data_IF_888368092757
#
_entry.id   IF_888368092757
#
_cell.length_a   1.000
_cell.length_b   1.000
_cell.length_c   1.000
_cell.angle_alpha   90.00
_cell.angle_beta   90.00
_cell.angle_gamma   90.00
#
_symmetry.space_group_name_H-M   'P 1'
#
loop_
_entity.id
_entity.type
_entity.pdbx_description
1 polymer ?
#
# COMPACT_ATOMS: atom_id res chain seq x y z
N UNK A 1 22.36 -1.67 39.64
CA UNK A 1 21.27 -1.55 38.89
C UNK A 1 20.15 -0.98 39.97
N UNK A 2 19.38 0.05 39.41
CA UNK A 2 18.42 0.29 39.92
C UNK A 2 17.12 -0.73 39.30
N UNK A 3 16.35 -1.22 40.66
CA UNK A 3 14.78 -1.94 39.96
C UNK A 3 14.33 -0.65 39.15
N UNK A 4 13.84 -1.10 38.15
CA UNK A 4 13.31 -0.46 36.97
C UNK A 4 11.66 -1.10 37.95
N UNK A 5 11.12 0.13 38.75
CA UNK A 5 9.43 0.03 39.45
C UNK A 5 8.83 0.08 37.82
N UNK A 6 8.06 -1.14 37.89
CA UNK A 6 7.26 -1.48 36.84
C UNK A 6 6.38 -0.06 36.81
N UNK A 7 6.39 0.89 35.72
CA UNK A 7 5.19 2.02 36.35
C UNK A 7 3.60 1.23 35.95
N UNK A 8 3.47 0.55 35.69
CA UNK A 8 2.25 -0.40 35.13
C UNK A 8 1.34 -0.55 36.62
N UNK A 9 2.40 -0.91 38.08
CA UNK A 9 2.17 -1.09 39.10
C UNK A 9 1.79 0.18 39.67
N UNK A 10 2.42 1.25 39.61
CA UNK A 10 2.18 2.42 39.62
C UNK A 10 1.51 3.25 39.78
N UNK A 11 0.81 2.92 38.13
CA UNK A 11 -0.91 3.48 37.90
C UNK A 11 -2.02 2.84 38.82
N UNK A 12 -1.72 1.57 38.91
CA UNK A 12 -2.98 0.59 39.87
C UNK A 12 -2.55 1.13 41.34
N UNK A 13 -1.41 1.18 41.81
CA UNK A 13 -1.20 1.75 43.14
C UNK A 13 -1.95 2.75 43.23
N UNK A 14 -1.73 3.90 42.23
CA UNK A 14 -2.48 5.27 42.28
C UNK A 14 -3.98 4.86 42.47
N UNK A 15 -4.16 4.13 41.43
CA UNK A 15 -5.69 4.12 41.46
C UNK A 15 -6.18 3.39 42.93
N UNK A 16 -5.54 2.62 43.47
CA UNK A 16 -6.32 1.82 44.55
C UNK A 16 -5.85 2.54 46.30
N UNK A 17 -5.18 3.69 45.95
CA UNK A 17 -4.55 4.60 47.13
C UNK A 17 -5.62 5.22 47.43
N UNK A 18 -5.63 5.43 49.40
CA UNK A 18 -6.40 6.35 49.63
C UNK A 18 -8.02 5.91 50.01
N UNK A 19 -8.82 7.28 50.45
CA UNK A 19 -10.29 7.06 50.63
C UNK A 19 -11.13 7.20 49.62
N UNK A 20 -10.57 7.72 48.79
CA UNK A 20 -11.20 8.14 47.10
C UNK A 20 -11.48 7.00 46.22
N UNK A 21 -10.01 5.81 46.45
CA UNK A 21 -10.14 4.61 45.52
C UNK A 21 -10.94 3.86 44.68
N UNK A 22 -12.36 4.12 45.21
CA UNK A 22 -13.82 3.59 44.50
C UNK A 22 -13.79 4.55 43.53
N UNK A 23 -14.03 6.10 43.65
CA UNK A 23 -14.19 6.89 42.44
C UNK A 23 -13.38 7.17 41.48
N UNK A 24 -11.93 7.14 42.05
CA UNK A 24 -10.58 6.94 40.81
C UNK A 24 -10.84 5.52 40.48
N UNK A 25 -10.86 4.65 40.40
CA UNK A 25 -11.17 3.38 39.91
C UNK A 25 -12.57 3.91 38.78
N UNK A 26 -13.38 3.86 39.31
CA UNK A 26 -14.85 4.05 38.18
C UNK A 26 -14.31 5.06 37.24
N UNK A 27 -13.78 6.54 37.54
CA UNK A 27 -13.63 7.25 36.76
C UNK A 27 -12.40 6.85 35.37
N UNK A 28 -11.50 6.00 36.23
CA UNK A 28 -10.14 5.67 35.45
C UNK A 28 -11.07 4.37 34.06
N UNK A 29 -11.55 3.87 35.08
CA UNK A 29 -12.51 2.39 34.23
C UNK A 29 -13.67 2.65 32.72
N UNK A 30 -13.89 4.06 33.03
CA UNK A 30 -15.20 4.40 32.25
C UNK A 30 -14.75 5.31 31.15
N UNK A 31 -13.60 5.87 31.64
CA UNK A 31 -13.37 6.88 30.75
C UNK A 31 -11.22 6.48 30.26
N UNK A 32 -11.59 5.29 29.20
CA UNK A 32 -10.20 5.16 28.62
C UNK A 32 -10.14 5.76 27.22
N UNK A 33 -9.26 7.13 27.06
CA UNK A 33 -9.22 7.38 26.54
C UNK A 33 -7.96 6.90 25.28
N UNK A 34 -8.15 6.61 24.21
CA UNK A 34 -6.89 5.47 23.39
C UNK A 34 -6.89 6.56 22.63
N UNK A 35 -5.44 6.62 22.59
CA UNK A 35 -4.11 7.47 21.06
C UNK A 35 -3.82 6.05 20.41
N UNK A 36 -4.44 6.34 19.11
CA UNK A 36 -3.97 4.82 18.37
C UNK A 36 -2.72 5.25 17.62
N UNK A 37 -1.89 4.20 17.57
CA UNK A 37 -0.56 4.08 17.10
C UNK A 37 -0.63 3.16 15.75
N UNK A 38 -1.38 3.37 14.61
CA UNK A 38 -1.45 2.86 13.59
C UNK A 38 -0.62 2.39 12.86
N UNK A 39 0.11 1.25 12.91
CA UNK A 39 1.40 0.77 11.97
C UNK A 39 0.86 -0.45 10.88
N UNK A 40 -0.17 -1.17 10.88
CA UNK A 40 -0.33 -2.22 9.95
C UNK A 40 -1.64 -2.57 9.59
N UNK A 41 -2.31 -3.41 9.12
CA UNK A 41 -3.79 -3.58 9.12
C UNK A 41 -4.85 -3.49 10.30
N UNK A 42 -3.52 -4.02 11.47
CA UNK A 42 -4.80 -4.02 12.95
C UNK A 42 -5.89 -2.76 13.18
N UNK A 43 -5.18 -1.65 12.26
CA UNK A 43 -5.39 -0.04 12.32
C UNK A 43 -7.36 0.03 12.05
N UNK A 44 -7.39 -0.87 10.67
CA UNK A 44 -8.98 -1.02 10.21
C UNK A 44 -9.47 -1.88 10.87
N UNK A 45 -9.04 -2.99 12.01
CA UNK A 45 -10.12 -3.56 12.87
C UNK A 45 -10.24 -2.71 13.60
N UNK A 46 -9.93 -1.84 14.42
CA UNK A 46 -9.96 -0.53 15.42
C UNK A 46 -11.08 0.25 14.97
N UNK A 47 -10.84 0.78 13.55
CA UNK A 47 -11.98 1.41 13.27
C UNK A 47 -12.86 0.96 13.18
N UNK A 48 -13.12 -0.51 13.07
CA UNK A 48 -14.08 -1.41 12.98
C UNK A 48 -14.73 -1.67 14.01
N UNK A 49 -13.84 -1.34 15.27
CA UNK A 49 -14.00 -1.58 16.49
C UNK A 49 -15.24 -0.33 17.27
N UNK A 50 -14.67 0.62 16.68
CA UNK A 50 -15.63 2.48 16.83
C UNK A 50 -16.71 2.31 15.74
N UNK A 51 -16.60 1.53 14.64
CA UNK A 51 -17.88 2.09 14.23
C UNK A 51 -19.41 1.56 14.45
N UNK A 52 -20.77 1.52 13.97
CA UNK A 52 -21.35 1.78 14.79
C UNK A 52 -21.98 0.10 14.89
N UNK A 53 -21.74 -0.72 14.16
CA UNK A 53 -21.74 -2.09 14.43
C UNK A 53 -21.24 -2.94 15.82
N UNK A 54 -20.23 -2.30 16.31
CA UNK A 54 -19.69 -2.89 17.64
C UNK A 54 -19.76 -1.51 19.06
N UNK A 55 -19.84 -0.15 18.21
CA UNK A 55 -19.62 0.65 18.89
C UNK A 55 -18.97 1.06 20.27
N UNK A 56 -17.56 0.76 19.86
CA UNK A 56 -16.80 0.85 21.47
C UNK A 56 -16.99 1.62 22.33
N UNK A 57 -17.65 2.83 22.37
CA UNK A 57 -17.63 4.15 22.99
C UNK A 57 -18.48 3.72 24.41
N UNK A 58 -19.73 3.18 23.80
CA UNK A 58 -20.66 2.25 25.14
C UNK A 58 -19.56 1.48 26.14
N UNK A 59 -18.19 1.44 26.02
CA UNK A 59 -17.56 0.39 27.27
C UNK A 59 -17.38 1.79 27.71
N UNK A 60 -17.15 2.95 27.48
CA UNK A 60 -16.17 4.17 28.35
C UNK A 60 -15.47 4.41 27.62
N UNK A 61 -14.62 3.69 26.33
CA UNK A 61 -13.42 4.14 25.55
C UNK A 61 -13.40 4.65 24.18
N UNK A 62 -13.05 6.04 24.35
CA UNK A 62 -12.94 6.56 23.64
C UNK A 62 -11.66 7.05 22.88
N UNK A 63 -11.64 6.73 21.29
CA UNK A 63 -10.63 7.05 19.97
C UNK A 63 -9.94 8.56 20.42
N UNK A 64 -9.42 8.84 20.60
CA UNK A 64 -8.74 10.62 20.93
C UNK A 64 -7.22 10.68 20.07
N UNK A 65 -6.81 11.50 19.85
CA UNK A 65 -5.84 11.85 18.63
C UNK A 65 -5.04 12.90 19.37
N UNK A 66 -5.22 13.00 20.73
CA UNK A 66 -3.83 14.00 22.02
C UNK A 66 -3.37 13.09 22.39
N UNK A 67 -2.07 12.78 22.43
CA UNK A 67 -1.40 12.09 23.53
C UNK A 67 -1.47 12.47 24.92
N UNK A 68 -1.45 13.96 25.11
CA UNK A 68 -1.50 14.82 26.41
C UNK A 68 -2.70 14.80 26.91
N UNK A 69 -3.62 14.27 26.19
CA UNK A 69 -5.34 14.24 26.73
C UNK A 69 -5.85 12.49 27.18
N UNK A 70 -5.01 11.41 26.44
CA UNK A 70 -5.30 10.35 26.63
C UNK A 70 -4.76 9.51 27.75
N UNK A 71 -5.26 8.33 28.23
CA UNK A 71 -4.71 7.66 29.46
C UNK A 71 -4.42 6.04 28.81
N UNK A 72 -4.53 5.89 27.32
CA UNK A 72 -4.48 4.40 26.98
C UNK A 72 -3.69 4.72 25.32
N UNK A 73 -2.98 3.71 25.18
CA UNK A 73 -2.32 3.44 23.67
C UNK A 73 -2.39 2.34 23.45
N UNK A 74 -3.07 2.56 22.28
CA UNK A 74 -3.08 0.94 21.11
C UNK A 74 -2.49 0.82 20.53
N UNK A 75 -1.64 0.27 20.49
CA UNK A 75 -0.40 -0.15 19.34
C UNK A 75 -1.26 -1.32 18.23
N UNK A 76 -1.22 -0.80 17.16
CA UNK A 76 -1.68 -1.33 16.10
C UNK A 76 -0.89 -2.18 15.16
N UNK A 77 -0.34 -3.18 15.65
CA UNK A 77 0.47 -3.98 14.50
C UNK A 77 2.03 -3.72 14.85
N UNK A 78 2.76 -4.09 13.93
CA UNK A 78 3.99 -4.22 14.18
C UNK A 78 4.71 -3.30 14.20
N UNK A 79 5.83 -2.72 15.15
CA UNK A 79 6.59 -1.76 14.96
C UNK A 79 8.21 -2.26 14.80
N UNK A 80 8.31 -0.56 13.61
CA UNK A 80 9.71 -0.82 13.08
C UNK A 80 10.68 0.14 14.18
N UNK A 81 12.30 -0.44 13.79
CA UNK A 81 12.63 0.30 14.39
C UNK A 81 12.74 1.57 14.18
N UNK A 82 12.82 2.11 13.36
CA UNK A 82 12.16 3.65 13.25
C UNK A 82 11.17 4.29 13.87
N UNK A 83 10.23 3.55 14.41
CA UNK A 83 8.55 3.77 14.78
C UNK A 83 8.82 3.48 16.03
N UNK A 84 9.75 2.96 16.93
CA UNK A 84 10.01 2.29 18.31
C UNK A 84 10.46 3.92 19.14
N UNK A 85 11.17 4.76 18.20
CA UNK A 85 11.25 6.33 18.93
C UNK A 85 10.12 6.97 19.12
N UNK A 86 9.32 6.71 18.00
CA UNK A 86 7.87 7.70 18.57
C UNK A 86 7.11 6.66 19.18
N UNK A 87 7.27 5.38 19.23
CA UNK A 87 5.61 5.05 20.67
C UNK A 87 6.50 5.22 21.83
N UNK A 88 8.14 5.38 22.16
CA UNK A 88 8.47 5.60 23.22
C UNK A 88 7.95 7.38 23.59
N UNK A 89 8.23 8.26 22.71
CA UNK A 89 7.87 10.28 22.90
C UNK A 89 6.10 9.51 23.59
N UNK A 90 5.77 9.68 22.48
CA UNK A 90 4.20 9.12 22.74
C UNK A 90 3.64 8.71 24.34
N UNK A 91 4.60 7.59 24.66
CA UNK A 91 3.77 7.16 26.13
C UNK A 91 4.68 7.79 27.24
N UNK A 92 5.79 8.77 26.86
CA UNK A 92 6.21 9.66 28.03
C UNK A 92 5.53 11.02 27.92
N UNK A 93 4.66 11.26 26.89
CA UNK A 93 3.72 12.70 27.14
C UNK A 93 2.99 12.45 27.48
N UNK A 94 2.13 10.73 28.01
CA UNK A 94 0.89 10.64 28.48
C UNK A 94 0.83 10.98 29.67
N UNK A 95 -0.13 11.71 30.17
CA UNK A 95 -0.52 11.99 31.83
C UNK A 95 -0.55 10.71 32.38
N UNK A 96 -0.58 10.64 33.92
CA UNK A 96 -0.46 9.09 34.99
C UNK A 96 -2.27 9.32 35.16
N UNK A 97 -3.14 8.48 35.51
CA UNK A 97 -2.51 6.94 34.85
C UNK A 97 -2.35 6.64 33.93
N UNK A 98 -1.54 6.22 33.00
CA UNK A 98 -1.85 5.66 31.73
C UNK A 98 -1.69 4.18 31.42
N UNK A 99 -1.92 3.27 30.29
CA UNK A 99 -1.96 1.96 30.04
C UNK A 99 -2.08 1.29 28.81
N UNK A 100 -1.29 0.53 28.99
CA UNK A 100 -0.83 0.16 27.00
C UNK A 100 -1.47 -1.08 26.44
N UNK A 101 -2.12 -1.24 25.35
CA UNK A 101 -2.48 -2.36 24.94
C UNK A 101 -1.61 -2.60 23.53
N UNK A 102 -1.71 -3.69 23.22
CA UNK A 102 -0.33 -4.03 21.84
C UNK A 102 -1.86 -5.14 21.15
N UNK A 103 -2.05 -4.65 19.99
CA UNK A 103 -3.17 -5.42 19.39
C UNK A 103 -2.51 -6.43 17.97
N UNK A 104 -2.60 -6.88 17.95
CA UNK A 104 -2.20 -8.14 16.93
C UNK A 104 -0.75 -8.72 17.15
N UNK A 105 -0.97 -9.97 16.64
CA UNK A 105 0.34 -11.11 16.45
C UNK A 105 1.65 -10.41 16.43
N UNK A 106 1.54 -9.39 14.87
CA UNK A 106 2.36 -8.39 14.75
C UNK A 106 3.35 -7.73 16.38
N UNK A 107 2.67 -7.19 16.90
CA UNK A 107 3.06 -6.00 18.16
C UNK A 107 3.40 -7.26 19.23
N UNK A 108 3.09 -8.57 19.19
CA UNK A 108 3.22 -9.22 20.52
C UNK A 108 4.81 -10.27 20.04
N UNK A 109 4.90 -11.17 19.51
CA UNK A 109 5.81 -11.85 18.69
C UNK A 109 6.69 -11.24 17.77
N UNK A 110 6.16 -10.23 16.82
CA UNK A 110 6.56 -9.98 15.45
C UNK A 110 5.55 -10.63 14.54
N UNK A 111 4.97 -11.66 14.62
CA UNK A 111 3.61 -12.48 14.10
C UNK A 111 4.37 -12.73 12.30
N UNK A 112 3.68 -12.49 11.41
CA UNK A 112 4.03 -12.40 10.40
C UNK A 112 5.58 -12.53 9.61
N UNK A 113 6.22 -11.48 10.46
CA UNK A 113 7.70 -10.93 10.82
C UNK A 113 8.35 -11.20 11.78
N UNK A 114 8.36 -12.01 12.79
CA UNK A 114 9.06 -12.80 13.69
C UNK A 114 10.24 -12.51 13.23
N UNK A 115 11.34 -13.14 12.06
CA UNK A 115 12.71 -12.56 12.17
C UNK A 115 12.98 -11.43 10.94
N UNK A 116 12.20 -10.55 11.02
CA UNK A 116 12.39 -9.66 10.15
C UNK A 116 13.55 -8.71 11.00
N UNK A 117 14.39 -8.19 10.12
CA UNK A 117 15.50 -7.18 10.69
C UNK A 117 15.25 -6.19 10.88
N UNK A 118 14.24 -5.66 10.56
CA UNK A 118 13.64 -4.21 10.95
C UNK A 118 12.31 -4.42 11.96
N UNK A 119 12.10 -5.18 12.47
CA UNK A 119 11.04 -4.67 13.87
C UNK A 119 12.01 -5.03 15.28
N UNK A 120 10.96 -4.55 16.12
CA UNK A 120 11.47 -4.55 17.35
C UNK A 120 9.30 -4.82 18.04
N UNK A 121 9.90 -5.76 19.61
CA UNK A 121 8.69 -5.80 19.67
C UNK A 121 8.28 -4.37 21.16
N UNK A 122 7.11 -4.26 20.90
CA UNK A 122 6.63 -2.53 21.79
C UNK A 122 7.06 -3.44 23.15
N UNK A 123 6.65 -4.43 23.40
CA UNK A 123 7.24 -4.68 25.22
C UNK A 123 8.90 -4.16 25.46
N UNK A 124 9.26 -4.26 24.77
CA UNK A 124 10.78 -3.56 24.74
C UNK A 124 11.05 -2.71 24.85
N UNK A 125 10.18 -1.93 24.07
CA UNK A 125 9.99 -0.01 24.32
C UNK A 125 8.95 0.59 25.76
N UNK A 126 7.79 0.16 25.78
CA UNK A 126 6.96 0.16 26.56
C UNK A 126 6.24 -0.66 27.80
N UNK A 127 5.55 -0.69 29.06
CA UNK A 127 4.82 -1.11 29.58
C UNK A 127 3.83 -1.89 29.02
N UNK A 128 3.82 -2.84 28.74
CA UNK A 128 2.76 -3.20 27.83
C UNK A 128 1.24 -3.52 29.04
N UNK A 129 -0.10 -3.63 29.24
CA UNK A 129 -0.80 -3.97 30.54
C UNK A 129 -1.20 -5.20 29.63
N UNK A 130 -1.60 -5.47 28.36
CA UNK A 130 -2.56 -6.37 27.91
C UNK A 130 -2.01 -6.83 26.25
N UNK A 131 -1.96 -7.89 25.99
CA UNK A 131 -1.95 -8.02 24.70
C UNK A 131 -3.36 -8.95 24.22
N UNK A 132 -3.78 -8.42 23.16
CA UNK A 132 -4.45 -9.03 22.46
C UNK A 132 -4.88 -9.91 20.68
N UNK A 133 -4.68 -11.09 20.82
CA UNK A 133 -4.35 -11.90 19.60
C UNK A 133 -4.64 -11.83 18.89
N UNK A 134 -4.43 -12.00 17.03
CA UNK A 134 -4.94 -11.84 16.20
C UNK A 134 -4.12 -11.37 15.32
N UNK A 135 -4.66 -11.63 13.74
CA UNK A 135 -4.06 -11.10 12.44
C UNK A 135 -5.18 -10.77 11.53
N UNK A 136 -6.22 -9.59 11.19
CA UNK A 136 -5.90 -8.51 12.83
C UNK A 136 -6.74 -9.02 13.84
N UNK A 137 -6.93 -9.31 14.77
CA UNK A 137 -7.42 -9.74 16.03
C UNK A 137 -9.08 -9.20 15.72
N UNK A 138 -10.24 -10.04 15.80
CA UNK A 138 -11.71 -9.22 15.50
C UNK A 138 -12.35 -8.12 16.36
N UNK A 139 -13.50 -7.61 15.98
CA UNK A 139 -13.51 -6.33 16.86
C UNK A 139 -13.92 -6.59 18.10
N UNK A 140 -14.43 -7.89 18.53
CA UNK A 140 -14.99 -8.43 19.56
C UNK A 140 -13.98 -8.93 20.43
N UNK A 141 -12.77 -9.55 20.10
CA UNK A 141 -11.47 -9.31 20.27
C UNK A 141 -10.64 -8.27 20.89
N UNK A 142 -10.42 -7.12 20.60
CA UNK A 142 -9.75 -5.88 21.03
C UNK A 142 -11.46 -5.07 22.30
N UNK A 143 -12.48 -5.78 22.08
CA UNK A 143 -13.34 -5.12 23.16
C UNK A 143 -13.02 -5.60 24.67
N UNK A 144 -13.08 -7.26 23.96
CA UNK A 144 -12.28 -8.34 25.63
C UNK A 144 -11.00 -7.81 25.99
N UNK A 145 -10.19 -7.38 25.38
CA UNK A 145 -8.70 -7.14 25.83
C UNK A 145 -9.15 -5.50 26.66
N UNK A 146 -9.96 -4.21 26.20
CA UNK A 146 -10.61 -3.87 27.00
C UNK A 146 -10.96 -3.70 28.14
N UNK A 147 -12.24 -4.82 28.17
CA UNK A 147 -13.52 -5.18 29.18
C UNK A 147 -12.21 -5.67 30.26
N UNK A 148 -11.03 -6.27 29.63
CA UNK A 148 -9.84 -6.94 30.65
C UNK A 148 -8.99 -6.11 31.32
N UNK A 149 -8.48 -4.42 30.42
CA UNK A 149 -7.70 -4.00 30.98
C UNK A 149 -8.83 -3.16 32.58
N UNK A 150 -9.95 -3.04 32.00
CA UNK A 150 -11.06 -2.38 33.03
C UNK A 150 -11.39 -2.85 34.20
N UNK A 151 -11.04 -4.60 34.20
CA UNK A 151 -10.96 -5.42 35.22
C UNK A 151 -9.87 -5.22 36.22
N UNK A 152 -8.80 -5.00 35.45
CA UNK A 152 -7.66 -4.91 35.84
C UNK A 152 -7.69 -3.41 37.07
N UNK A 153 -7.84 -2.50 36.18
CA UNK A 153 -8.26 -0.94 36.92
C UNK A 153 -8.96 -1.27 38.22
N UNK A 154 -9.95 -2.18 38.08
CA UNK A 154 -11.09 -2.40 39.13
C UNK A 154 -10.59 -3.62 40.72
N UNK A 155 -9.40 -4.16 40.14
CA UNK A 155 -8.97 -5.41 41.33
C UNK A 155 -7.78 -5.27 41.44
N UNK A 156 -6.83 -4.91 40.79
CA UNK A 156 -5.77 -4.72 40.58
C UNK A 156 -4.74 -5.63 40.21
N UNK A 157 -5.20 -6.84 40.01
CA UNK A 157 -5.12 -8.03 39.17
C UNK A 157 -4.47 -8.22 37.58
N UNK A 158 -3.70 -8.31 36.93
CA UNK A 158 -3.60 -8.34 35.52
C UNK A 158 -4.00 -10.29 35.75
N UNK A 159 -5.53 -10.14 35.16
CA UNK A 159 -5.96 -11.73 34.56
C UNK A 159 -5.84 -12.17 33.01
N UNK A 160 -4.85 -13.24 32.82
CA UNK A 160 -4.82 -13.72 31.61
C UNK A 160 -6.01 -13.91 31.28
N UNK A 161 -6.73 -13.62 30.32
CA UNK A 161 -8.05 -14.19 29.65
C UNK A 161 -8.34 -15.24 28.29
N UNK A 162 -6.94 -15.30 28.25
CA UNK A 162 -6.62 -16.67 27.01
C UNK A 162 -5.11 -17.29 27.64
N UNK A 163 -5.38 -18.69 27.95
CA UNK A 163 -4.44 -19.53 27.94
C UNK A 163 -4.26 -20.33 26.64
N UNK A 164 -3.22 -20.11 25.90
CA UNK A 164 -2.72 -20.83 24.84
C UNK A 164 -2.01 -22.16 25.83
N UNK A 165 -2.70 -23.59 25.30
CA UNK A 165 -2.14 -24.53 25.56
C UNK A 165 -0.61 -24.52 24.39
N UNK A 166 0.31 -25.10 25.16
CA UNK A 166 1.34 -25.10 24.20
C UNK A 166 1.11 -26.20 23.21
N UNK A 167 0.83 -25.67 22.17
CA UNK A 167 0.91 -26.98 20.98
C UNK A 167 2.13 -27.58 21.03
N UNK A 168 2.43 -28.58 20.91
CA UNK A 168 3.87 -29.13 20.56
C UNK A 168 3.78 -29.46 19.27
N UNK A 169 4.42 -28.47 18.45
CA UNK A 169 4.11 -28.52 16.96
C UNK A 169 4.45 -29.76 16.50
N UNK A 170 6.05 -29.95 16.77
CA UNK A 170 6.37 -31.75 16.40
C UNK A 170 5.66 -32.84 16.58
N UNK A 171 4.18 -32.88 17.23
CA UNK A 171 3.78 -34.24 17.53
C UNK A 171 1.95 -33.72 16.73
N UNK A 172 1.84 -32.30 16.12
CA UNK A 172 0.59 -31.82 15.13
C UNK A 172 1.20 -31.96 13.99
N UNK A 173 2.30 -31.58 13.92
CA UNK A 173 2.92 -31.48 12.18
C UNK A 173 3.95 -32.36 11.55
N UNK A 174 4.05 -33.55 12.59
CA UNK A 174 4.81 -35.00 12.64
C UNK A 174 6.03 -34.58 11.37
N UNK A 175 6.65 -32.64 12.36
CA UNK A 175 8.07 -32.44 11.65
C UNK A 175 9.30 -32.94 12.19
N UNK A 176 9.97 -33.40 11.21
CA UNK A 176 10.96 -34.31 11.66
C UNK A 176 12.10 -33.51 12.54
N UNK A 177 12.29 -33.92 13.89
CA UNK A 177 13.40 -33.44 14.50
C UNK A 177 14.48 -32.33 14.17
N UNK A 178 14.71 -33.01 12.86
CA UNK A 178 16.03 -31.67 12.08
C UNK A 178 15.35 -31.08 11.39
N UNK A 179 15.12 -29.63 11.35
CA UNK A 179 14.38 -29.14 10.49
C UNK A 179 15.72 -28.50 9.87
N UNK A 180 15.89 -29.34 8.65
CA UNK A 180 17.20 -28.57 7.65
C UNK A 180 17.28 -27.01 7.47
N UNK A 181 18.11 -26.15 7.98
CA UNK A 181 17.98 -24.75 8.21
C UNK A 181 17.72 -24.79 6.67
N UNK A 182 16.90 -23.92 6.37
CA UNK A 182 16.45 -23.74 5.04
C UNK A 182 17.58 -22.14 4.53
N UNK A 183 18.94 -22.16 4.23
CA UNK A 183 20.03 -21.54 3.62
C UNK A 183 18.88 -21.19 2.23
N UNK A 184 19.52 -19.61 2.30
CA UNK A 184 19.30 -19.13 1.24
C UNK A 184 19.53 -19.92 -0.08
N UNK A 185 18.82 -20.27 -0.78
CA UNK A 185 19.47 -20.28 -2.19
C UNK A 185 20.37 -19.71 -2.32
N UNK A 186 22.03 -20.67 -2.53
CA UNK A 186 23.26 -19.97 -3.06
C UNK A 186 22.90 -19.26 -5.02
N UNK A 187 23.27 -18.17 -5.22
CA UNK A 187 23.63 -18.14 -6.30
C UNK A 187 24.06 -19.10 -7.08
N UNK A 188 23.68 -19.09 -8.60
CA UNK A 188 23.02 -17.90 -9.63
C UNK A 188 21.77 -18.28 -9.12
N UNK A 189 21.21 -16.82 -9.06
CA UNK A 189 20.34 -16.47 -9.84
C UNK A 189 20.06 -16.92 -11.01
N UNK A 190 19.09 -17.82 -11.81
CA UNK A 190 19.02 -18.08 -13.04
C UNK A 190 18.08 -16.76 -13.29
N UNK A 191 18.94 -16.20 -14.31
CA UNK A 191 18.20 -15.09 -15.09
C UNK A 191 17.47 -15.40 -15.72
N UNK A 192 16.08 -15.60 -15.74
CA UNK A 192 15.05 -15.93 -16.89
C UNK A 192 15.04 -14.53 -17.33
N UNK A 193 14.92 -14.22 -18.48
CA UNK A 193 14.70 -13.02 -19.35
C UNK A 193 13.16 -12.08 -18.70
N UNK A 194 13.37 -10.96 -18.21
CA UNK A 194 11.88 -10.94 -17.93
C UNK A 194 10.86 -11.33 -18.45
N UNK A 195 10.00 -11.72 -18.69
CA UNK A 195 8.82 -11.98 -19.47
C UNK A 195 8.41 -10.26 -20.28
N UNK A 196 8.84 -10.18 -21.37
CA UNK A 196 8.78 -9.48 -22.35
C UNK A 196 6.87 -9.09 -22.18
N UNK A 197 6.63 -7.91 -22.60
CA UNK A 197 5.35 -7.75 -22.26
C UNK A 197 4.77 -7.83 -23.87
N UNK A 198 4.00 -9.22 -24.00
CA UNK A 198 2.97 -9.16 -24.81
C UNK A 198 1.80 -9.01 -25.20
N UNK A 199 1.85 -7.83 -25.96
CA UNK A 199 -0.01 -8.04 -26.04
C UNK A 199 -0.69 -8.58 -27.38
N UNK A 200 -1.15 -9.48 -26.80
CA UNK A 200 -1.42 -10.52 -27.80
C UNK A 200 -3.02 -10.39 -27.69
N UNK A 201 -3.94 -10.71 -28.90
CA UNK A 201 -5.25 -10.94 -28.94
C UNK A 201 -5.94 -11.81 -28.37
N UNK A 202 -6.54 -11.67 -27.86
CA UNK A 202 -7.63 -12.91 -27.08
C UNK A 202 -9.03 -12.77 -27.70
N UNK A 203 -8.92 -14.12 -27.74
CA UNK A 203 -10.85 -14.43 -27.77
C UNK A 203 -11.94 -14.04 -27.17
N UNK A 204 -12.73 -13.19 -27.70
CA UNK A 204 -13.69 -12.98 -26.34
C UNK A 204 -14.86 -12.98 -27.13
N UNK A 205 -16.18 -13.16 -26.39
CA UNK A 205 -17.61 -13.19 -26.86
C UNK A 205 -18.06 -12.23 -26.93
N UNK A 206 -17.79 -11.34 -27.70
CA UNK A 206 -18.23 -9.73 -28.06
C UNK A 206 -18.36 -9.26 -29.28
N UNK A 207 -19.32 -9.28 -29.81
CA UNK A 207 -20.19 -9.09 -31.43
C UNK A 207 -19.55 -7.90 -31.69
N UNK A 208 -19.94 -6.50 -31.20
CA UNK A 208 -20.12 -5.51 -31.43
C UNK A 208 -18.49 -5.19 -31.46
N UNK A 209 -17.74 -5.57 -30.64
CA UNK A 209 -16.49 -5.12 -30.53
C UNK A 209 -15.90 -5.80 -31.86
N UNK A 210 -16.13 -7.13 -31.91
CA UNK A 210 -15.79 -7.71 -33.25
C UNK A 210 -16.14 -7.04 -34.73
N UNK A 211 -17.26 -6.22 -34.90
CA UNK A 211 -17.47 -5.19 -36.24
C UNK A 211 -17.08 -4.14 -35.27
N UNK A 212 -16.64 -3.33 -34.25
CA UNK A 212 -15.79 -2.14 -34.52
C UNK A 212 -14.21 -2.57 -34.73
N UNK A 213 -13.35 -3.55 -34.43
CA UNK A 213 -12.38 -4.09 -35.10
C UNK A 213 -12.29 -4.01 -36.08
N UNK A 214 -13.20 -4.14 -37.04
CA UNK A 214 -12.99 -4.72 -38.60
C UNK A 214 -13.31 -3.48 -39.03
N UNK A 215 -14.24 -2.86 -38.60
CA UNK A 215 -14.28 -1.57 -39.11
C UNK A 215 -13.09 -0.47 -38.91
N UNK A 216 -12.52 -0.63 -37.56
CA UNK A 216 -11.13 0.37 -37.50
C UNK A 216 -10.06 -0.13 -38.39
N UNK A 217 -10.00 -1.91 -38.51
CA UNK A 217 -8.80 -1.83 -39.12
C UNK A 217 -9.09 -1.29 -40.87
N UNK A 218 -10.17 -1.44 -41.26
CA UNK A 218 -10.65 -0.74 -42.83
C UNK A 218 -10.27 0.85 -42.72
N UNK A 219 -10.73 1.17 -41.67
CA UNK A 219 -10.22 2.77 -41.42
C UNK A 219 -8.53 2.89 -41.52
N UNK A 220 -7.79 2.00 -40.63
CA UNK A 220 -6.73 2.29 -40.65
C UNK A 220 -5.42 1.02 -41.67
N UNK A 221 -5.89 1.12 -42.49
CA UNK A 221 -5.33 0.18 -43.21
C UNK A 221 -3.74 0.81 -43.35
N UNK A 222 -3.21 0.49 -43.48
CA UNK A 222 -1.49 0.51 -43.56
C UNK A 222 -1.10 1.73 -42.45
N UNK A 223 -2.02 2.21 -41.49
CA UNK A 223 -1.12 2.57 -40.57
C UNK A 223 -1.26 2.25 -39.47
N UNK A 224 -2.05 0.98 -39.24
CA UNK A 224 -1.58 0.16 -37.53
C UNK A 224 -2.94 -1.05 -37.80
N UNK A 225 -2.28 -1.96 -36.46
CA UNK A 225 -3.48 -2.87 -36.42
C UNK A 225 -4.15 -2.69 -35.11
N UNK A 226 -5.52 -3.23 -34.87
CA UNK A 226 -6.13 -3.18 -33.98
C UNK A 226 -6.58 -4.09 -33.55
N UNK A 227 -7.02 -4.88 -32.61
CA UNK A 227 -7.48 -6.15 -32.31
C UNK A 227 -8.28 -5.84 -30.92
N UNK A 228 -8.41 -7.06 -30.37
CA UNK A 228 -9.31 -7.12 -29.03
C UNK A 228 -8.17 -7.68 -27.70
N UNK A 229 -8.71 -6.84 -26.64
CA UNK A 229 -7.69 -7.39 -25.52
C UNK A 229 -8.51 -7.95 -24.70
N UNK A 230 -9.69 -7.63 -24.77
CA UNK A 230 -10.91 -7.71 -23.33
C UNK A 230 -12.06 -7.43 -24.05
N UNK A 231 -13.37 -7.60 -23.09
CA UNK A 231 -14.58 -7.05 -23.31
C UNK A 231 -14.46 -5.35 -23.20
N UNK A 232 -14.83 -4.80 -24.11
CA UNK A 232 -14.98 -3.24 -24.40
C UNK A 232 -13.49 -2.91 -24.31
N UNK A 233 -12.50 -3.49 -24.25
CA UNK A 233 -11.02 -3.36 -24.91
C UNK A 233 -10.70 -3.53 -26.24
N UNK A 234 -10.16 -2.14 -26.58
CA UNK A 234 -9.44 -2.80 -28.22
C UNK A 234 -7.83 -2.08 -27.79
N UNK A 235 -7.04 -2.60 -28.61
CA UNK A 235 -5.60 -2.67 -28.61
C UNK A 235 -5.57 -1.70 -30.24
N UNK A 236 -4.68 -1.15 -30.34
CA UNK A 236 -3.88 -0.76 -31.65
C UNK A 236 -2.78 -0.29 -31.46
N UNK A 237 -1.54 -1.14 -32.51
CA UNK A 237 -0.40 -0.57 -32.60
C UNK A 237 -0.02 -0.23 -33.59
N UNK A 238 0.73 0.91 -33.84
CA UNK A 238 0.99 1.67 -34.45
C UNK A 238 2.97 2.34 -34.44
N UNK A 239 3.29 2.87 -35.54
CA UNK A 239 4.34 3.21 -35.48
C UNK A 239 4.79 5.12 -35.16
N UNK A 240 5.61 5.95 -34.33
CA UNK A 240 5.43 7.18 -33.85
C UNK A 240 5.11 7.75 -34.94
N UNK A 241 6.09 7.92 -36.52
CA UNK A 241 5.28 8.32 -37.47
C UNK A 241 3.86 8.26 -37.76
N UNK A 242 3.35 7.20 -37.73
CA UNK A 242 1.97 7.21 -37.95
C UNK A 242 0.79 7.55 -36.91
N UNK A 243 1.36 7.95 -35.69
CA UNK A 243 0.23 7.88 -34.58
C UNK A 243 -0.42 9.30 -34.54
N UNK A 244 -0.04 10.73 -35.16
CA UNK A 244 -1.11 11.66 -35.23
C UNK A 244 -2.03 11.31 -36.05
N UNK A 245 -1.47 10.32 -37.55
CA UNK A 245 -2.47 10.17 -38.67
C UNK A 245 -3.44 9.03 -37.96
N UNK A 246 -2.93 8.21 -36.70
CA UNK A 246 -4.25 7.71 -36.63
C UNK A 246 -5.39 7.95 -35.35
N UNK A 247 -4.80 8.80 -34.90
CA UNK A 247 -5.47 9.94 -33.99
C UNK A 247 -6.77 10.44 -34.88
N UNK A 248 -6.33 10.87 -35.89
CA UNK A 248 -6.90 11.93 -36.73
C UNK A 248 -8.47 10.97 -36.89
N UNK A 249 -8.16 9.36 -37.81
CA UNK A 249 -8.69 9.05 -38.19
C UNK A 249 -9.73 8.60 -36.93
N UNK A 250 -9.60 8.29 -35.66
CA UNK A 250 -10.17 7.84 -34.21
C UNK A 250 -10.89 9.32 -34.05
N UNK A 251 -10.40 10.49 -34.09
CA UNK A 251 -11.58 11.47 -33.71
C UNK A 251 -12.68 11.72 -34.16
N UNK A 252 -12.98 11.00 -35.12
CA UNK A 252 -13.97 10.96 -35.80
C UNK A 252 -15.38 10.53 -34.42
N UNK A 253 -14.98 9.53 -33.38
CA UNK A 253 -15.50 8.62 -32.97
C UNK A 253 -14.96 8.59 -31.34
N UNK A 254 -14.19 9.06 -31.48
CA UNK A 254 -13.42 9.35 -29.71
C UNK A 254 -13.07 10.18 -29.71
N UNK A 255 -13.62 11.37 -28.85
CA UNK A 255 -13.32 12.13 -28.46
C UNK A 255 -12.67 12.97 -27.40
N UNK A 256 -11.92 12.00 -26.39
CA UNK A 256 -11.41 12.25 -25.08
C UNK A 256 -10.29 11.24 -24.76
N UNK A 257 -9.31 11.37 -24.75
CA UNK A 257 -8.28 11.07 -24.04
C UNK A 257 -8.46 10.78 -22.54
N UNK A 258 -8.57 9.40 -22.42
CA UNK A 258 -8.98 9.34 -20.84
C UNK A 258 -7.46 8.73 -19.65
N UNK A 259 -6.36 8.79 -20.36
CA UNK A 259 -5.08 8.43 -19.80
C UNK A 259 -4.14 8.24 -21.08
N UNK A 260 -2.54 8.86 -20.74
CA UNK A 260 -1.41 9.02 -21.73
C UNK A 260 -0.44 8.15 -20.49
N UNK A 261 0.12 6.85 -20.77
CA UNK A 261 0.71 6.10 -20.46
C UNK A 261 2.24 6.16 -20.80
N UNK A 262 3.08 6.28 -20.14
CA UNK A 262 4.54 5.15 -20.47
C UNK A 262 4.92 4.13 -19.91
N UNK A 263 5.67 2.82 -21.10
CA UNK A 263 5.81 1.92 -20.03
C UNK A 263 7.47 1.93 -20.04
N UNK A 264 8.24 1.86 -19.19
CA UNK A 264 9.64 1.79 -19.32
C UNK A 264 10.25 0.50 -19.64
N UNK A 265 10.49 0.13 -20.92
CA UNK A 265 10.97 -1.35 -20.96
C UNK A 265 12.46 -1.00 -21.16
N UNK A 266 13.31 -1.25 -20.20
CA UNK A 266 14.46 -0.57 -19.49
C UNK A 266 15.35 -1.94 -20.10
N UNK A 267 15.14 -3.19 -20.42
CA UNK A 267 15.88 -4.47 -20.91
C UNK A 267 16.07 -3.74 -22.58
N UNK A 268 15.01 -3.94 -23.21
CA UNK A 268 15.27 -3.22 -24.87
C UNK A 268 15.55 -1.36 -24.99
N UNK A 269 15.88 -0.49 -23.94
CA UNK A 269 16.20 0.78 -23.53
C UNK A 269 15.41 1.64 -24.56
N UNK A 270 13.60 1.17 -24.29
CA UNK A 270 12.45 2.10 -25.08
C UNK A 270 11.90 1.86 -23.94
N UNK A 271 10.69 2.70 -24.38
CA UNK A 271 9.58 3.49 -23.88
C UNK A 271 8.28 3.03 -24.72
N UNK A 272 7.07 2.49 -24.16
CA UNK A 272 6.17 2.50 -25.11
C UNK A 272 5.27 3.53 -24.77
N UNK A 273 4.68 4.28 -25.56
CA UNK A 273 3.59 5.04 -25.09
C UNK A 273 2.18 4.91 -25.39
N UNK A 274 1.61 5.18 -24.83
CA UNK A 274 0.10 5.04 -25.11
C UNK A 274 -1.02 5.48 -24.40
N UNK A 275 -1.86 5.82 -25.53
CA UNK A 275 -3.18 6.71 -25.26
C UNK A 275 -4.69 5.69 -25.13
N UNK A 276 -4.80 5.97 -23.79
CA UNK A 276 -6.13 5.63 -23.79
C UNK A 276 -7.31 6.47 -24.44
N UNK A 277 -8.03 5.79 -25.33
CA UNK A 277 -9.31 6.63 -25.64
C UNK A 277 -10.23 5.95 -25.38
N UNK A 278 -11.22 7.46 -25.58
CA UNK A 278 -12.75 6.69 -25.65
C UNK A 278 -13.78 7.88 -25.99
N UNK A 279 -15.33 7.68 -25.81
CA UNK A 279 -16.12 8.76 -26.58
C UNK A 279 -16.52 9.03 -25.13
N UNK A 280 -17.44 10.30 -25.09
CA UNK A 280 -18.67 10.87 -24.27
C UNK A 280 -20.08 10.79 -25.42
N UNK A 281 -19.77 11.60 -26.34
CA UNK A 281 -20.65 12.14 -27.42
C UNK A 281 -21.37 10.69 -27.69
N UNK A 282 -20.81 9.41 -27.91
CA UNK A 282 -21.80 8.19 -28.86
C UNK A 282 -21.50 7.76 -27.38
N UNK A 283 -22.80 7.45 -27.24
CA UNK A 283 -23.38 6.06 -25.88
C UNK A 283 -22.71 4.91 -26.03
N UNK A 284 -22.98 4.34 -27.41
CA UNK A 284 -22.60 3.32 -27.73
C UNK A 284 -20.99 3.43 -27.28
N UNK A 285 -20.71 3.66 -27.33
CA UNK A 285 -18.77 3.66 -26.99
C UNK A 285 -18.37 4.87 -26.17
N UNK A 286 -18.65 4.66 -25.34
CA UNK A 286 -18.79 5.29 -23.71
C UNK A 286 -18.09 3.95 -23.03
N UNK A 287 -18.82 3.11 -22.82
CA UNK A 287 -17.99 1.82 -22.22
C UNK A 287 -16.88 1.17 -22.75
N UNK A 288 -16.50 1.35 -24.08
CA UNK A 288 -15.33 1.24 -25.00
C UNK A 288 -14.06 1.50 -24.85
N UNK A 289 -13.05 1.69 -24.10
CA UNK A 289 -11.65 2.04 -24.18
C UNK A 289 -10.86 1.24 -25.42
N UNK A 290 -10.20 2.45 -26.53
CA UNK A 290 -9.29 2.28 -27.47
C UNK A 290 -8.06 2.34 -27.02
N UNK A 291 -6.78 1.47 -26.90
CA UNK A 291 -5.48 1.57 -26.74
C UNK A 291 -4.69 2.08 -27.62
N UNK A 292 -4.13 2.78 -28.12
CA UNK A 292 -3.29 3.38 -29.29
C UNK A 292 -1.57 3.39 -28.60
N UNK A 293 -0.51 2.48 -29.18
CA UNK A 293 0.44 2.59 -28.64
C UNK A 293 1.96 2.69 -29.93
N UNK A 294 2.60 3.36 -29.64
CA UNK A 294 3.72 3.49 -30.23
C UNK A 294 5.07 3.29 -29.74
N UNK A 295 6.11 2.79 -29.99
CA UNK A 295 7.90 2.42 -29.31
C UNK A 295 8.45 4.12 -29.60
N UNK A 296 9.19 4.16 -28.77
CA UNK A 296 10.06 5.01 -28.88
C UNK A 296 11.30 5.02 -27.98
N UNK A 297 12.81 5.15 -28.76
CA UNK A 297 14.20 4.71 -27.62
C UNK A 297 13.80 6.29 -26.18
N UNK A 298 14.26 5.13 -25.76
CA UNK A 298 14.75 5.95 -24.15
C UNK A 298 15.57 6.94 -23.86
N UNK A 299 16.33 7.10 -24.93
CA UNK A 299 17.30 7.86 -24.73
C UNK A 299 16.70 9.05 -25.78
N UNK A 300 16.55 10.28 -25.20
CA UNK A 300 15.98 11.27 -26.21
C UNK A 300 14.54 10.89 -26.02
N UNK A 301 13.30 11.22 -25.38
CA UNK A 301 12.48 10.53 -26.00
C UNK A 301 11.53 11.57 -26.45
N UNK A 302 11.35 11.37 -27.44
CA UNK A 302 10.62 12.90 -28.23
C UNK A 302 9.22 11.95 -28.88
N UNK A 303 7.98 12.61 -28.93
CA UNK A 303 6.50 11.96 -28.80
C UNK A 303 5.83 12.96 -29.45
N UNK A 304 5.07 12.75 -30.55
CA UNK A 304 4.24 14.02 -31.35
C UNK A 304 2.90 14.27 -29.87
N UNK A 305 2.86 15.40 -29.70
CA UNK A 305 1.44 15.86 -28.40
C UNK A 305 -0.21 15.65 -29.78
N UNK A 306 -0.90 15.18 -28.99
CA UNK A 306 -1.97 14.68 -29.29
C UNK A 306 -2.93 16.35 -29.27
N UNK A 307 -2.43 17.17 -28.29
CA UNK A 307 -3.32 17.99 -27.86
C UNK A 307 -4.48 18.99 -29.03
N UNK A 308 -3.92 19.39 -30.21
CA UNK A 308 -4.50 20.03 -31.33
C UNK A 308 -5.84 18.92 -31.81
N UNK A 309 -5.79 17.68 -31.46
CA UNK A 309 -7.02 16.50 -31.76
C UNK A 309 -7.75 16.35 -30.73
N UNK A 310 -6.79 16.25 -29.68
CA UNK A 310 -7.78 16.20 -28.02
C UNK A 310 -7.10 16.99 -26.83
N UNK A 311 -7.69 18.02 -26.84
CA UNK A 311 -7.37 18.52 -25.72
C UNK A 311 -7.12 18.58 -24.15
N UNK A 312 -7.94 17.08 -24.35
CA UNK A 312 -7.86 16.35 -22.93
C UNK A 312 -6.57 15.96 -22.50
N UNK A 313 -5.45 15.70 -23.60
CA UNK A 313 -3.75 15.39 -23.83
C UNK A 313 -3.11 15.96 -22.90
N UNK A 314 -3.00 17.39 -22.71
CA UNK A 314 -2.29 18.10 -22.17
C UNK A 314 -1.84 18.03 -21.18
N UNK A 315 -2.73 17.60 -19.87
CA UNK A 315 -2.30 17.46 -18.36
C UNK A 315 -1.43 16.27 -18.39
N UNK A 316 -1.54 15.20 -19.16
CA UNK A 316 -1.24 14.07 -18.58
C UNK A 316 -0.09 13.93 -19.36
N UNK A 317 -0.25 14.63 -20.83
CA UNK A 317 1.74 14.64 -21.46
C UNK A 317 2.35 15.65 -20.63
N UNK A 318 2.26 15.97 -19.98
CA UNK A 318 2.78 17.31 -18.93
C UNK A 318 3.08 16.05 -18.03
N UNK A 319 1.91 15.54 -17.24
CA UNK A 319 2.60 14.54 -16.20
C UNK A 319 3.48 13.61 -16.56
N UNK A 320 3.76 13.18 -17.91
CA UNK A 320 4.41 11.88 -18.35
C UNK A 320 5.77 12.38 -18.59
N UNK A 321 5.77 13.86 -18.93
CA UNK A 321 7.06 14.42 -18.86
C UNK A 321 7.74 14.81 -18.01
N UNK A 322 7.06 15.16 -16.68
CA UNK A 322 7.66 15.45 -15.17
C UNK A 322 8.15 14.02 -14.89
N UNK A 323 7.63 12.72 -14.91
CA UNK A 323 7.74 11.34 -14.75
C UNK A 323 8.78 10.93 -15.39
N UNK A 324 8.51 10.63 -16.84
CA UNK A 324 9.68 9.64 -17.59
C UNK A 324 10.92 10.48 -18.44
N UNK A 325 10.37 12.03 -18.45
CA UNK A 325 11.13 12.70 -19.54
C UNK A 325 10.53 12.81 -20.97
N UNK A 326 9.90 12.04 -21.36
CA UNK A 326 9.20 12.23 -22.49
C UNK A 326 9.01 13.54 -23.03
N UNK A 327 9.71 14.31 -24.64
CA UNK A 327 9.30 15.61 -24.58
C UNK A 327 8.08 15.31 -26.17
N UNK A 328 6.87 16.37 -25.67
CA UNK A 328 5.64 15.65 -26.80
C UNK A 328 5.99 17.27 -27.59
N UNK A 329 6.27 17.05 -28.44
CA UNK A 329 6.50 17.90 -29.93
C UNK A 329 4.88 18.88 -30.20
N UNK A 330 4.74 19.68 -30.05
CA UNK A 330 3.61 20.59 -30.51
C UNK A 330 2.72 21.23 -28.78
N UNK A 331 3.01 20.37 -27.85
CA UNK A 331 2.42 21.13 -26.68
C UNK A 331 2.98 22.43 -26.09
N UNK A 332 2.20 23.38 -26.23
CA UNK A 332 2.46 24.89 -26.05
C UNK A 332 3.14 25.01 -23.99
N UNK A 333 2.82 23.91 -23.43
CA UNK A 333 2.81 23.88 -21.97
C UNK A 333 4.17 22.85 -21.64
N UNK A 334 4.79 22.40 -22.84
CA UNK A 334 5.69 21.43 -22.20
C UNK A 334 7.37 22.19 -21.66
N UNK A 335 7.76 21.83 -20.98
CA UNK A 335 9.39 22.51 -20.12
C UNK A 335 8.87 23.05 -19.09
N UNK A 336 7.05 23.57 -18.54
CA UNK A 336 6.38 23.91 -17.42
C UNK A 336 6.32 22.92 -16.22
N UNK A 337 6.87 22.75 -15.23
CA UNK A 337 6.83 21.88 -14.28
C UNK A 337 5.57 21.66 -14.05
N UNK A 338 4.69 20.72 -13.68
CA UNK A 338 3.22 20.57 -13.71
C UNK A 338 2.78 19.95 -12.23
N UNK A 339 3.53 18.80 -11.92
CA UNK A 339 3.49 18.39 -10.40
C UNK A 339 4.43 18.85 -9.24
N UNK A 340 5.56 19.40 -10.04
CA UNK A 340 6.71 19.09 -9.25
C UNK A 340 7.07 20.45 -8.71
N UNK A 341 7.66 20.52 -7.46
CA UNK A 341 8.06 21.62 -6.64
C UNK A 341 9.02 22.15 -7.73
N UNK A 342 9.07 23.92 -7.97
CA UNK A 342 9.73 24.31 -8.90
C UNK A 342 11.75 23.97 -8.98
N UNK A 343 11.60 23.72 -7.44
CA UNK A 343 13.09 23.06 -7.32
C UNK A 343 13.27 21.82 -7.58
N UNK A 344 12.44 21.05 -8.19
CA UNK A 344 12.81 19.40 -8.40
C UNK A 344 13.01 19.22 -9.86
N UNK A 345 14.27 19.05 -10.21
CA UNK A 345 14.53 18.38 -11.61
C UNK A 345 14.01 17.39 -12.41
N UNK A 346 13.46 17.53 -13.61
CA UNK A 346 12.83 16.65 -14.49
C UNK A 346 13.77 15.86 -15.08
N UNK A 347 13.41 14.70 -15.28
CA UNK A 347 12.64 13.78 -15.25
C UNK A 347 12.93 12.78 -13.82
N UNK A 348 11.77 12.28 -12.77
CA UNK A 348 11.95 11.50 -12.05
C UNK A 348 11.71 10.22 -12.11
N UNK A 349 12.69 10.00 -12.89
CA UNK A 349 13.08 8.25 -13.48
C UNK A 349 13.78 7.56 -12.30
N UNK A 350 13.04 6.60 -11.42
CA UNK A 350 13.70 5.69 -10.48
C UNK A 350 14.63 5.01 -10.79
N UNK A 351 15.55 5.66 -11.93
CA UNK A 351 16.70 5.12 -12.79
C UNK A 351 17.95 4.84 -11.37
N UNK A 352 18.57 3.14 -11.72
CA UNK A 352 19.10 2.83 -10.70
C UNK A 352 20.10 1.94 -11.67
N UNK A 353 21.75 2.33 -11.13
CA UNK A 353 22.50 1.47 -11.77
C UNK A 353 22.46 0.25 -11.33
N UNK A 354 22.27 -0.54 -12.23
CA UNK A 354 22.17 -2.11 -11.90
C UNK A 354 23.92 -2.79 -12.49
N UNK A 355 24.36 -2.52 -11.15
CA UNK A 355 26.24 -3.19 -11.91
C UNK A 355 25.21 -4.56 -12.68
N UNK A 356 25.62 -4.50 -13.65
CA UNK A 356 26.05 -5.66 -14.98
C UNK A 356 26.75 -6.36 -14.34
N UNK A 357 26.69 -7.86 -13.49
CA UNK A 357 27.72 -8.56 -13.34
C UNK A 357 28.41 -8.99 -14.22
N UNK A 358 30.13 -8.29 -14.45
CA UNK A 358 31.25 -8.50 -15.66
C UNK A 358 30.90 -10.34 -15.23
N UNK A 359 30.22 -10.89 -16.43
CA UNK A 359 30.41 -12.43 -16.28
C UNK A 359 31.34 -12.72 -16.88
N UNK A 360 33.01 -13.05 -16.32
CA UNK A 360 33.88 -13.38 -16.76
C UNK A 360 33.43 -14.90 -17.69
N UNK A 361 33.05 -15.35 -18.73
CA UNK A 361 32.87 -16.94 -19.43
C UNK A 361 34.50 -17.23 -18.67
N UNK A 362 34.70 -17.95 -17.56
CA UNK A 362 35.83 -18.44 -17.27
C UNK A 362 36.28 -19.42 -19.01
N UNK A 363 37.59 -18.88 -19.29
CA UNK A 363 38.15 -19.36 -20.36
C UNK A 363 38.93 -19.51 -19.68
N UNK A 364 39.64 -20.90 -19.22
CA UNK A 364 40.72 -21.89 -18.94
C UNK A 364 40.92 -21.33 -17.52
#
# INVERSE_FOLDING_TARGET
>A
MRERKDPNIESIRFLHSGPLSPIKKYGAKWSLWAVHLVTACCGVELAHTYASGYDAERWGTLNFGMMRQTNLIIVEGAISRKMARALRMTWEQMPEPKFVIVMGVCGIEGGLFWNSYHLVKPAEIVPVDYFVPGCPPTPEGLIRGILALQKKIERGEARVTAEYQPVKLEEVLEIPKEIKERKPPKSPLKIAPKPEIKIEPKEVEWDFGKSLVEELNQKLAGLGEAFIIDVNRIYIKTSKEKFVMVAERLSDKFDHVKSVNVIDVIHEDKFIVEYTVSSYSVKELMPVLVTISAEIPRKNPRFPSLIDIWPSADYQEREIHDLFGVWFEGNPAMGRKFLLAPEVDTPLRKDFKIPQPNYVLGGE
#
